data_IF_518014420430
#
_entry.id   IF_518014420430
#
_cell.length_a   1.000
_cell.length_b   1.000
_cell.length_c   1.000
_cell.angle_alpha   90.00
_cell.angle_beta   90.00
_cell.angle_gamma   90.00
#
_symmetry.space_group_name_H-M   'P 1'
#
loop_
_entity.id
_entity.type
_entity.pdbx_description
1 polymer ?
#
# COMPACT_ATOMS: atom_id res chain seq x y z
N UNK A 1 40.16 -21.25 18.01
CA UNK A 1 38.95 -21.82 18.04
C UNK A 1 37.87 -20.49 18.17
N UNK A 2 37.65 -19.61 17.23
CA UNK A 2 36.36 -18.60 17.48
C UNK A 2 35.49 -18.87 16.89
N UNK A 3 34.43 -19.00 17.80
CA UNK A 3 32.81 -19.37 17.13
C UNK A 3 32.61 -17.54 16.78
N UNK A 4 32.57 -17.62 15.45
CA UNK A 4 31.69 -15.99 15.09
C UNK A 4 30.11 -16.58 14.83
N UNK A 5 29.23 -16.30 15.50
CA UNK A 5 27.90 -16.41 15.99
C UNK A 5 27.12 -15.21 15.84
N UNK A 6 27.97 -13.83 14.61
CA UNK A 6 27.05 -12.69 14.44
C UNK A 6 25.54 -13.42 13.41
N UNK A 7 24.80 -13.46 14.51
CA UNK A 7 23.17 -13.32 14.25
C UNK A 7 23.03 -11.66 13.91
N UNK A 8 23.35 -11.39 12.39
CA UNK A 8 22.41 -10.69 11.91
C UNK A 8 21.09 -10.78 11.58
N UNK A 9 20.47 -10.03 12.45
CA UNK A 9 18.90 -10.20 12.52
C UNK A 9 18.43 -8.97 11.17
N UNK A 10 18.09 -9.59 10.28
CA UNK A 10 17.38 -8.74 9.18
C UNK A 10 16.59 -7.88 9.80
N UNK A 11 16.80 -6.79 9.44
CA UNK A 11 15.75 -6.01 9.48
C UNK A 11 14.21 -6.34 9.40
N UNK A 12 13.45 -6.22 10.31
CA UNK A 12 11.67 -7.12 10.22
C UNK A 12 11.21 -6.01 9.10
N UNK A 13 10.95 -6.57 7.98
CA UNK A 13 10.12 -5.95 7.11
C UNK A 13 9.12 -5.27 7.65
N UNK A 14 9.30 -3.98 7.69
CA UNK A 14 7.70 -3.18 8.60
C UNK A 14 6.91 -2.75 7.46
N UNK A 15 6.87 -3.13 6.12
CA UNK A 15 5.62 -2.39 4.74
C UNK A 15 5.98 -3.32 3.63
N UNK A 16 4.99 -4.10 3.04
CA UNK A 16 5.02 -4.30 2.17
C UNK A 16 5.87 -3.45 0.58
N UNK A 17 6.15 -4.39 0.05
CA UNK A 17 7.80 -3.98 -0.46
C UNK A 17 7.28 -4.15 -2.24
N UNK A 18 7.73 -3.69 -3.54
CA UNK A 18 7.60 -4.10 -4.36
C UNK A 18 8.24 -5.14 -4.76
N UNK A 19 7.80 -6.07 -5.58
CA UNK A 19 8.28 -7.22 -6.30
C UNK A 19 9.40 -7.51 -6.70
N UNK A 20 9.65 -6.61 -7.41
CA UNK A 20 10.88 -6.36 -7.73
C UNK A 20 12.31 -6.19 -6.73
N UNK A 21 12.15 -5.40 -5.45
CA UNK A 21 12.58 -5.34 -4.44
C UNK A 21 13.18 -6.55 -3.77
N UNK A 22 12.29 -8.03 -3.79
CA UNK A 22 12.60 -9.06 -3.28
C UNK A 22 13.88 -9.57 -3.85
N UNK A 23 14.07 -9.41 -4.88
CA UNK A 23 15.20 -9.82 -5.58
C UNK A 23 16.30 -9.01 -5.22
N UNK A 24 16.57 -7.52 -4.67
CA UNK A 24 18.14 -7.11 -4.00
C UNK A 24 18.17 -7.57 -2.83
N UNK A 25 16.97 -7.91 -1.78
CA UNK A 25 16.77 -7.97 -0.59
C UNK A 25 17.14 -9.68 0.20
N UNK A 26 16.32 -10.44 -0.71
CA UNK A 26 16.69 -12.07 -0.85
C UNK A 26 17.33 -12.97 -1.44
N UNK A 27 18.09 -12.19 -2.83
CA UNK A 27 18.61 -12.67 -3.63
C UNK A 27 17.95 -13.71 -4.65
N UNK A 28 18.64 -14.36 -5.17
CA UNK A 28 17.84 -15.49 -5.75
C UNK A 28 16.38 -16.39 -5.45
N UNK A 29 16.90 -16.37 -4.26
CA UNK A 29 15.30 -16.73 -3.17
C UNK A 29 14.47 -15.48 -3.42
N UNK A 30 14.52 -14.63 -3.44
CA UNK A 30 13.30 -13.12 -3.42
C UNK A 30 13.12 -13.03 -5.06
N UNK A 31 14.02 -13.58 -5.86
CA UNK A 31 13.75 -13.59 -7.55
C UNK A 31 12.72 -14.78 -7.57
N UNK A 32 12.88 -15.81 -7.23
CA UNK A 32 11.86 -16.83 -7.43
C UNK A 32 10.87 -16.84 -6.58
N UNK A 33 10.64 -16.43 -6.11
CA UNK A 33 9.52 -15.68 -4.85
C UNK A 33 8.74 -15.06 -5.95
N UNK A 34 9.13 -14.07 -6.24
CA UNK A 34 8.70 -12.67 -7.13
C UNK A 34 8.07 -13.72 -9.15
N UNK A 35 8.99 -14.41 -8.64
CA UNK A 35 8.51 -15.15 -10.54
C UNK A 35 7.34 -16.12 -10.28
N UNK A 36 7.51 -16.65 -8.84
CA UNK A 36 6.29 -17.75 -8.67
C UNK A 36 5.15 -16.78 -8.40
N UNK A 37 5.06 -15.62 -7.59
CA UNK A 37 3.83 -14.80 -7.61
C UNK A 37 3.29 -14.17 -9.47
N UNK A 38 4.45 -13.93 -10.08
CA UNK A 38 3.38 -13.67 -11.33
C UNK A 38 3.38 -14.88 -12.04
N UNK A 39 3.51 -16.25 -11.85
CA UNK A 39 2.78 -17.58 -12.19
C UNK A 39 1.61 -17.68 -11.61
N UNK A 40 1.62 -16.89 -10.37
CA UNK A 40 -0.06 -17.05 -9.87
C UNK A 40 -1.06 -16.26 -10.18
N UNK A 41 -0.02 -14.94 -10.37
CA UNK A 41 -1.33 -13.76 -11.16
C UNK A 41 -1.40 -14.08 -12.66
N UNK A 42 -0.78 -14.49 -13.51
CA UNK A 42 -0.90 -15.43 -15.08
C UNK A 42 -2.26 -15.94 -14.77
N UNK A 43 -2.25 -17.66 -13.87
CA UNK A 43 -2.93 -18.69 -13.90
C UNK A 43 -4.43 -18.13 -13.21
N UNK A 44 -4.44 -16.86 -13.01
CA UNK A 44 -5.45 -16.52 -12.11
C UNK A 44 -6.06 -15.48 -13.43
N UNK A 45 -5.72 -15.40 -13.69
CA UNK A 45 -6.07 -14.33 -14.82
C UNK A 45 -6.19 -15.02 -16.36
N UNK A 46 -5.87 -16.74 -16.27
CA UNK A 46 -5.70 -17.25 -17.56
C UNK A 46 -7.16 -18.33 -17.21
N UNK A 47 -7.83 -17.96 -15.99
CA UNK A 47 -9.13 -18.60 -15.51
C UNK A 47 -9.05 -19.77 -15.14
N UNK A 48 -7.18 -20.55 -15.00
CA UNK A 48 -6.80 -21.88 -14.77
C UNK A 48 -6.94 -21.93 -12.89
N UNK A 49 -6.71 -21.18 -12.21
CA UNK A 49 -6.26 -20.71 -10.87
C UNK A 49 -7.90 -21.53 -9.54
N UNK A 50 -7.65 -22.65 -9.28
CA UNK A 50 -8.50 -23.26 -7.94
C UNK A 50 -7.79 -21.96 -6.75
N UNK A 51 -6.91 -21.60 -6.57
CA UNK A 51 -6.60 -20.70 -5.55
C UNK A 51 -6.87 -18.95 -6.10
N UNK A 52 -7.77 -18.48 -4.60
CA UNK A 52 -7.79 -17.54 -4.86
C UNK A 52 -6.68 -15.91 -4.98
N UNK A 53 -6.34 -15.38 -5.65
CA UNK A 53 -5.02 -14.48 -5.39
C UNK A 53 -5.89 -13.46 -4.85
N UNK A 54 -5.61 -12.85 -3.49
CA UNK A 54 -5.67 -11.53 -3.31
C UNK A 54 -5.82 -10.36 -4.23
N UNK A 55 -5.92 -9.37 -4.76
CA UNK A 55 -5.41 -8.38 -5.65
C UNK A 55 -6.18 -6.99 -5.21
N UNK A 56 -5.59 -6.08 -4.58
CA UNK A 56 -5.47 -4.62 -4.35
C UNK A 56 -5.58 -3.32 -4.96
N UNK A 57 -6.22 -2.77 -5.37
CA UNK A 57 -6.22 -1.37 -5.66
C UNK A 57 -5.16 -0.51 -4.92
N UNK A 58 -3.98 -0.48 -5.22
CA UNK A 58 -3.00 0.55 -4.87
C UNK A 58 -3.42 2.23 -5.47
N UNK A 59 -4.38 3.12 -4.17
CA UNK A 59 -5.07 3.90 -4.50
C UNK A 59 -3.67 4.58 -3.99
N UNK A 60 -4.02 5.78 -4.58
CA UNK A 60 -2.82 7.02 -4.17
C UNK A 60 -2.87 8.17 -3.09
N UNK A 61 -3.12 7.34 -2.10
CA UNK A 61 -3.29 8.58 -0.79
C UNK A 61 -2.12 9.24 -0.26
N UNK A 62 -2.14 9.99 0.48
CA UNK A 62 -1.29 10.91 1.22
C UNK A 62 -2.01 11.53 2.34
N UNK A 63 -1.18 11.55 3.95
CA UNK A 63 0.36 10.59 4.13
C UNK A 63 -0.61 8.94 4.68
N UNK A 64 0.57 8.28 4.63
CA UNK A 64 0.35 7.01 4.82
C UNK A 64 0.16 7.10 6.54
N UNK A 65 -0.85 6.54 6.94
CA UNK A 65 -1.32 6.47 8.18
C UNK A 65 -0.84 5.28 8.61
N UNK A 66 -0.36 5.24 10.00
CA UNK A 66 -0.50 4.05 10.49
C UNK A 66 -1.11 4.18 12.28
N UNK A 67 -2.35 3.75 12.34
CA UNK A 67 -3.07 3.64 13.76
C UNK A 67 -3.80 2.10 14.47
N UNK A 68 -4.15 2.27 15.25
CA UNK A 68 -5.04 1.28 15.95
C UNK A 68 -4.55 1.09 17.85
N UNK A 69 -4.30 -0.13 17.94
CA UNK A 69 -4.51 -0.75 19.27
C UNK A 69 -2.58 -0.78 19.41
N UNK A 70 -1.97 -0.20 20.30
CA UNK A 70 -1.44 -0.32 21.08
C UNK A 70 -0.91 -1.86 21.57
N UNK A 71 -0.10 -2.74 20.94
CA UNK A 71 0.02 -4.02 21.81
C UNK A 71 0.61 -4.44 22.95
N UNK A 72 1.30 -2.95 23.77
CA UNK A 72 1.67 -3.10 24.35
C UNK A 72 1.31 -2.46 25.85
N UNK A 73 0.36 -1.58 25.39
CA UNK A 73 -0.29 -1.17 26.34
C UNK A 73 -1.83 -0.84 26.34
N UNK A 74 -2.48 -1.32 24.99
CA UNK A 74 -3.76 -0.80 24.77
C UNK A 74 -5.06 0.00 24.59
N UNK A 75 -3.24 1.24 24.64
CA UNK A 75 -4.43 2.69 23.69
C UNK A 75 -4.36 2.59 22.66
N UNK A 76 -5.44 3.99 22.15
CA UNK A 76 -5.36 3.78 20.49
C UNK A 76 -4.33 4.63 20.26
N UNK A 77 -3.51 4.98 19.28
CA UNK A 77 -2.52 5.83 18.29
C UNK A 77 -2.72 5.86 17.06
N UNK A 78 -2.59 7.12 16.63
CA UNK A 78 -2.26 7.74 15.05
C UNK A 78 -0.77 7.49 14.94
N UNK A 79 -0.21 7.82 13.64
CA UNK A 79 0.98 8.14 13.55
C UNK A 79 1.98 7.99 12.01
N UNK A 80 2.81 8.24 11.49
CA UNK A 80 3.25 8.01 10.28
C UNK A 80 3.99 6.72 10.06
N UNK A 81 5.06 6.25 9.07
CA UNK A 81 5.86 5.73 9.47
C UNK A 81 7.20 5.66 10.41
N UNK A 82 7.08 6.86 10.72
CA UNK A 82 8.02 7.42 11.74
C UNK A 82 7.86 6.73 13.31
N UNK A 83 6.29 5.44 13.46
CA UNK A 83 6.22 5.02 14.59
C UNK A 83 7.25 3.81 14.95
N UNK A 84 7.67 3.64 13.67
CA UNK A 84 8.89 2.88 13.23
C UNK A 84 10.12 2.94 13.39
N UNK A 85 10.58 4.09 13.79
CA UNK A 85 11.82 4.93 14.37
C UNK A 85 12.64 4.50 15.45
N UNK A 86 13.62 4.34 15.39
CA UNK A 86 14.56 3.80 16.88
C UNK A 86 13.61 4.82 17.71
N UNK A 87 13.68 6.07 17.55
CA UNK A 87 12.93 7.37 18.34
C UNK A 87 11.60 7.24 18.38
N UNK A 88 10.50 6.18 18.05
CA UNK A 88 8.91 5.98 17.82
C UNK A 88 7.86 7.37 17.75
N UNK A 89 7.73 8.07 17.15
CA UNK A 89 6.80 9.28 16.99
C UNK A 89 5.28 8.52 17.49
N UNK A 90 4.67 8.11 18.33
CA UNK A 90 2.95 7.69 18.56
C UNK A 90 2.38 8.73 19.32
N UNK A 91 1.52 8.39 18.23
CA UNK A 91 0.61 9.75 19.11
C UNK A 91 -0.88 9.24 19.63
N UNK A 92 -0.67 9.68 20.77
CA UNK A 92 -2.31 8.90 21.69
C UNK A 92 -2.84 10.23 22.01
N UNK A 93 -2.81 11.12 21.90
CA UNK A 93 -2.95 12.74 21.99
C UNK A 93 -2.48 13.91 20.85
N UNK A 94 -3.80 14.80 21.31
CA UNK A 94 -3.26 16.10 20.28
C UNK A 94 -2.12 16.61 20.99
N UNK A 95 -1.55 16.55 22.24
CA UNK A 95 -0.62 16.99 22.92
C UNK A 95 0.83 16.11 22.13
N UNK A 96 0.64 15.26 21.87
CA UNK A 96 1.72 14.16 20.97
C UNK A 96 1.37 14.76 19.83
N UNK A 97 0.67 14.89 18.99
CA UNK A 97 0.66 14.92 17.59
C UNK A 97 1.32 16.30 17.65
N UNK A 98 1.14 17.45 18.84
CA UNK A 98 1.77 19.11 18.51
C UNK A 98 3.36 18.95 18.86
N UNK A 99 3.67 17.75 19.47
CA UNK A 99 4.93 17.50 19.93
C UNK A 99 5.91 16.70 18.73
N UNK A 100 5.39 15.92 18.23
CA UNK A 100 5.93 15.18 17.27
C UNK A 100 5.47 15.76 15.85
N UNK A 101 4.71 16.32 15.33
CA UNK A 101 4.67 16.69 14.01
C UNK A 101 4.68 18.41 13.63
N UNK A 102 4.18 19.00 12.73
CA UNK A 102 3.91 20.47 12.50
C UNK A 102 3.05 20.61 11.12
N UNK A 103 2.56 21.32 11.05
CA UNK A 103 1.34 21.51 9.41
C UNK A 103 0.54 20.91 8.96
N UNK A 104 0.39 20.53 7.59
CA UNK A 104 -0.29 19.85 7.30
C UNK A 104 -0.46 18.12 7.80
N UNK A 105 0.60 17.96 7.89
CA UNK A 105 0.78 16.19 8.53
C UNK A 105 0.17 16.21 10.02
N UNK A 106 0.11 17.31 10.98
CA UNK A 106 -0.05 17.16 12.40
C UNK A 106 -1.87 17.90 12.16
N UNK A 107 -2.14 18.37 11.27
CA UNK A 107 -3.69 18.53 11.19
C UNK A 107 -4.38 17.14 10.34
N UNK A 108 -3.61 16.35 9.72
CA UNK A 108 -4.18 15.11 8.93
C UNK A 108 -4.19 13.67 10.26
N UNK A 109 -3.30 14.07 10.93
CA UNK A 109 -3.16 13.27 12.09
C UNK A 109 -3.81 13.35 13.23
N UNK A 110 -4.43 14.83 13.66
CA UNK A 110 -5.66 15.53 14.80
C UNK A 110 -6.82 14.70 14.06
N UNK A 111 -7.19 15.27 12.57
CA UNK A 111 -8.13 14.23 12.17
C UNK A 111 -8.70 12.75 12.35
N UNK A 112 -7.79 12.02 12.05
CA UNK A 112 -7.03 10.79 12.10
C UNK A 112 -7.58 10.27 13.82
N UNK A 113 -6.68 10.70 14.29
CA UNK A 113 -6.48 10.83 15.89
C UNK A 113 -8.10 10.63 15.87
N UNK A 114 -9.15 11.98 16.21
CA UNK A 114 -10.56 12.05 16.03
C UNK A 114 -11.50 11.11 15.62
N UNK A 115 -11.19 10.19 14.68
CA UNK A 115 -12.19 9.98 13.69
C UNK A 115 -11.71 8.42 13.44
N UNK A 116 -10.70 7.90 13.48
CA UNK A 116 -10.38 6.62 13.51
C UNK A 116 -10.60 5.27 14.61
N UNK A 117 -10.48 6.24 15.72
CA UNK A 117 -10.64 6.02 17.03
C UNK A 117 -12.03 4.88 17.43
N UNK A 118 -12.92 5.03 16.83
CA UNK A 118 -13.85 4.95 16.67
C UNK A 118 -14.35 3.13 15.42
N UNK A 119 -13.11 3.35 14.66
CA UNK A 119 -13.66 2.75 13.43
C UNK A 119 -11.98 1.57 14.11
N UNK A 120 -10.87 1.66 14.28
CA UNK A 120 -10.35 0.51 14.40
C UNK A 120 -10.24 0.22 16.07
N UNK A 121 -10.58 -0.45 16.36
CA UNK A 121 -10.84 -0.89 17.38
C UNK A 121 -10.32 -2.18 18.27
N UNK A 122 -9.20 -2.88 17.42
CA UNK A 122 -8.12 -3.65 17.56
C UNK A 122 -7.31 -3.49 16.08
N UNK A 123 -5.81 -4.25 16.71
CA UNK A 123 -5.12 -4.59 15.66
C UNK A 123 -4.61 -3.12 15.21
N UNK A 124 -3.09 -2.78 14.63
CA UNK A 124 -2.58 -1.77 13.91
C UNK A 124 -2.32 -2.17 12.55
N UNK A 125 -3.00 -0.74 12.00
CA UNK A 125 -3.30 -1.15 10.56
C UNK A 125 -2.49 -0.18 10.30
N UNK A 126 -2.14 0.10 8.43
CA UNK A 126 -1.73 0.94 7.79
C UNK A 126 -2.44 1.46 6.22
N UNK A 127 -2.83 2.59 6.22
CA UNK A 127 -3.63 3.05 5.38
C UNK A 127 -3.38 4.39 4.48
N UNK A 128 -3.81 4.43 3.69
CA UNK A 128 -3.41 6.22 2.66
C UNK A 128 -4.54 6.68 2.94
N UNK A 129 -4.34 8.06 3.62
CA UNK A 129 -5.70 8.77 3.82
C UNK A 129 -5.60 9.53 2.41
N UNK A 130 -6.78 9.66 2.20
CA UNK A 130 -7.92 10.54 0.88
C UNK A 130 -7.75 11.76 1.32
N UNK A 131 -8.69 11.86 2.23
CA UNK A 131 -8.94 13.33 2.24
C UNK A 131 -9.67 13.87 3.73
N UNK A 132 -9.85 14.84 3.88
CA UNK A 132 -10.09 15.25 5.20
C UNK A 132 -11.34 16.28 4.64
N UNK A 133 -11.99 17.16 5.59
CA UNK A 133 -13.08 17.66 5.01
C UNK A 133 -12.56 19.01 4.35
N UNK A 134 -11.74 19.42 4.29
CA UNK A 134 -10.80 20.92 3.42
C UNK A 134 -10.23 20.18 2.40
N UNK A 135 -9.90 18.78 2.12
CA UNK A 135 -9.46 18.60 0.99
C UNK A 135 -10.61 18.30 -0.23
N UNK A 136 -11.66 18.85 -0.05
CA UNK A 136 -12.66 18.32 -1.16
C UNK A 136 -13.41 19.26 -1.87
N UNK A 137 -13.73 18.86 -2.80
CA UNK A 137 -14.03 20.40 -3.80
C UNK A 137 -15.65 19.91 -4.59
N UNK A 138 -16.45 20.59 -5.00
CA UNK A 138 -17.20 19.81 -5.64
C UNK A 138 -17.12 20.93 -7.12
N UNK A 139 -16.70 20.01 -8.21
CA UNK A 139 -16.79 20.55 -9.68
C UNK A 139 -17.81 19.87 -10.42
N UNK A 140 -18.17 20.68 -11.52
CA UNK A 140 -18.76 20.49 -13.14
C UNK A 140 -17.77 19.77 -13.45
N UNK A 141 -17.93 18.61 -14.32
CA UNK A 141 -17.23 17.67 -14.94
C UNK A 141 -18.07 16.96 -15.72
N UNK A 142 -17.68 17.81 -17.26
CA UNK A 142 -18.53 16.86 -18.79
C UNK A 142 -20.58 17.40 -18.01
N UNK A 143 -20.81 18.54 -17.25
CA UNK A 143 -21.82 18.59 -17.31
C UNK A 143 -22.56 17.90 -16.05
N UNK A 144 -21.77 17.15 -15.28
CA UNK A 144 -22.12 16.22 -13.68
C UNK A 144 -21.68 16.94 -12.58
N UNK A 145 -22.33 17.20 -11.73
CA UNK A 145 -21.66 17.75 -10.82
C UNK A 145 -20.71 16.47 -9.37
N UNK A 146 -19.82 16.15 -9.90
CA UNK A 146 -18.74 15.29 -8.81
C UNK A 146 -18.13 16.25 -7.69
N UNK A 147 -18.08 15.65 -6.51
CA UNK A 147 -17.10 15.32 -5.84
C UNK A 147 -15.86 15.50 -6.06
N UNK A 148 -14.54 15.84 -5.88
CA UNK A 148 -13.54 15.51 -6.19
C UNK A 148 -12.64 15.84 -4.80
N UNK A 149 -11.56 15.01 -5.08
CA UNK A 149 -10.12 14.83 -4.05
C UNK A 149 -8.91 14.65 -4.24
N UNK A 150 -7.81 15.36 -3.98
CA UNK A 150 -6.55 15.27 -4.22
C UNK A 150 -5.40 14.83 -3.82
N UNK A 151 -5.18 13.51 -3.14
CA UNK A 151 -4.71 13.38 -1.74
C UNK A 151 -3.18 13.62 -2.34
N UNK A 152 -2.56 12.95 -3.38
CA UNK A 152 -1.13 12.94 -3.81
C UNK A 152 -1.19 13.62 -5.02
N UNK A 153 -0.96 12.65 -6.19
CA UNK A 153 -1.14 13.31 -7.76
C UNK A 153 -2.39 12.90 -8.36
N UNK A 154 -2.98 11.86 -8.04
CA UNK A 154 -4.31 11.24 -8.50
C UNK A 154 -5.48 12.31 -8.37
N UNK A 155 -6.16 13.28 -9.07
CA UNK A 155 -7.76 13.64 -8.81
C UNK A 155 -8.44 12.37 -9.06
N UNK A 156 -9.70 11.84 -7.77
CA UNK A 156 -10.52 10.74 -7.99
C UNK A 156 -11.87 12.30 -7.91
N UNK A 157 -12.74 11.54 -8.78
CA UNK A 157 -14.10 12.21 -8.58
C UNK A 157 -15.18 10.96 -8.76
N UNK A 158 -16.20 11.36 -8.15
CA UNK A 158 -17.45 10.82 -7.97
C UNK A 158 -18.64 11.57 -8.05
N UNK A 159 -19.60 10.74 -9.16
CA UNK A 159 -20.88 11.74 -9.11
C UNK A 159 -21.55 11.85 -7.81
N UNK A 160 -21.91 13.59 -7.13
CA UNK A 160 -22.43 14.12 -5.98
C UNK A 160 -23.63 12.92 -5.83
N UNK A 161 -24.49 12.49 -6.64
CA UNK A 161 -25.77 11.79 -5.98
C UNK A 161 -25.34 10.39 -6.40
N UNK A 162 -24.42 10.05 -6.65
CA UNK A 162 -23.82 8.43 -6.52
C UNK A 162 -23.88 8.19 -4.81
N UNK A 163 -24.09 6.95 -4.84
CA UNK A 163 -24.36 6.27 -3.67
C UNK A 163 -22.94 6.20 -2.54
N UNK A 164 -22.05 6.43 -3.63
CA UNK A 164 -20.18 6.52 -3.40
C UNK A 164 -20.52 8.01 -3.06
N UNK A 165 -20.74 9.06 -4.08
CA UNK A 165 -20.48 10.01 -3.98
C UNK A 165 -21.34 11.35 -2.49
N UNK A 166 -22.73 10.79 -2.17
CA UNK A 166 -23.23 11.04 -1.15
C UNK A 166 -22.42 10.50 0.73
N UNK A 167 -21.24 9.16 0.27
CA UNK A 167 -20.56 9.01 1.90
C UNK A 167 -20.01 9.73 1.79
N UNK A 168 -18.88 10.08 0.24
CA UNK A 168 -17.80 11.02 0.74
C UNK A 168 -18.11 12.73 0.88
N UNK A 169 -19.23 13.15 0.57
CA UNK A 169 -20.04 14.80 0.96
C UNK A 169 -20.05 14.61 2.63
N UNK A 170 -20.57 13.69 2.64
CA UNK A 170 -20.64 13.41 4.30
C UNK A 170 -19.68 13.61 4.85
N UNK A 171 -18.48 12.72 4.72
CA UNK A 171 -17.76 12.25 5.43
C UNK A 171 -16.62 13.23 5.74
N UNK A 172 -15.88 13.15 6.86
CA UNK A 172 -14.98 14.42 7.46
C UNK A 172 -13.49 13.47 7.04
N UNK A 173 -13.64 11.74 6.79
CA UNK A 173 -12.21 11.68 6.72
C UNK A 173 -12.30 10.48 5.68
N UNK A 174 -11.78 10.07 4.75
CA UNK A 174 -11.65 9.52 3.94
C UNK A 174 -10.17 8.90 4.05
N UNK A 175 -10.10 7.22 4.34
CA UNK A 175 -9.05 6.79 4.14
C UNK A 175 -9.05 5.19 3.64
N UNK A 176 -8.14 4.57 2.66
CA UNK A 176 -8.27 3.14 2.38
C UNK A 176 -7.05 2.60 3.44
N UNK A 177 -7.40 1.61 4.18
CA UNK A 177 -6.39 0.17 4.77
C UNK A 177 -5.99 -1.02 3.83
N UNK A 178 -4.89 -1.34 3.69
CA UNK A 178 -4.04 -2.30 3.06
C UNK A 178 -3.30 -3.19 3.44
N UNK A 179 -2.69 -2.75 4.88
CA UNK A 179 -2.13 -3.64 5.60
C UNK A 179 -2.72 -3.26 6.63
N UNK A 180 -2.44 -4.74 7.25
CA UNK A 180 -2.22 -4.98 8.97
C UNK A 180 -1.24 -5.66 9.27
N UNK A 181 -0.86 -4.93 10.61
CA UNK A 181 0.50 -5.62 11.40
C UNK A 181 0.15 -6.59 12.51
N UNK A 182 0.92 -7.28 12.60
CA UNK A 182 1.04 -8.50 13.92
C UNK A 182 2.03 -8.97 14.87
N UNK A 183 2.10 -8.76 15.51
CA UNK A 183 3.34 -8.94 16.76
C UNK A 183 2.87 -8.08 18.14
N UNK A 184 3.72 -8.48 18.91
CA UNK A 184 3.43 -8.38 20.62
C UNK A 184 3.76 -7.09 21.22
N UNK A 185 5.04 -6.29 20.29
CA UNK A 185 5.31 -5.21 20.52
C UNK A 185 5.37 -4.12 19.22
N UNK A 186 5.62 -2.85 19.23
CA UNK A 186 5.56 -1.80 18.60
C UNK A 186 6.69 -2.10 17.47
N UNK A 187 8.27 -2.94 18.07
CA UNK A 187 9.08 -2.93 17.34
C UNK A 187 9.12 -4.79 16.79
N UNK A 188 8.03 -5.24 17.32
CA UNK A 188 8.03 -6.79 16.58
C UNK A 188 6.88 -6.70 15.49
N UNK A 189 5.89 -5.64 15.31
CA UNK A 189 5.11 -5.70 13.94
C UNK A 189 5.81 -5.91 12.60
N UNK A 190 4.89 -7.25 12.36
CA UNK A 190 5.22 -7.28 10.83
C UNK A 190 3.84 -7.36 10.19
N UNK A 191 4.09 -6.58 8.85
CA UNK A 191 3.07 -6.18 7.90
C UNK A 191 2.66 -7.45 7.14
N UNK A 192 1.58 -7.13 6.98
CA UNK A 192 0.44 -8.53 6.01
C UNK A 192 -0.35 -8.11 5.23
N UNK A 193 -1.21 -8.26 4.01
CA UNK A 193 -2.34 -8.11 3.83
C UNK A 193 -3.36 -8.28 4.80
N UNK A 194 -4.05 -6.70 4.70
CA UNK A 194 -5.15 -6.54 5.32
C UNK A 194 -6.09 -5.52 5.64
N UNK A 195 -7.31 -5.37 5.84
CA UNK A 195 -8.24 -4.19 5.74
C UNK A 195 -9.13 -4.00 6.80
N UNK A 196 -9.63 -2.48 7.56
CA UNK A 196 -10.78 -3.08 8.74
C UNK A 196 -11.41 -3.16 7.88
N UNK A 197 -12.27 -4.39 8.38
CA UNK A 197 -13.99 -4.61 8.24
C UNK A 197 -14.91 -3.60 9.52
N UNK A 198 -16.00 -3.32 8.62
CA UNK A 198 -17.10 -2.80 9.16
C UNK A 198 -17.34 -1.26 8.51
N UNK A 199 -18.29 -1.07 8.61
CA UNK A 199 -18.94 0.44 7.88
C UNK A 199 -18.17 1.10 8.35
N UNK A 200 -17.72 2.41 7.72
CA UNK A 200 -17.13 3.77 8.02
C UNK A 200 -17.31 4.83 9.12
N UNK A 201 -19.03 4.46 9.37
CA UNK A 201 -20.10 5.56 9.74
C UNK A 201 -20.13 6.75 9.08
N UNK A 202 -20.79 7.67 9.72
CA UNK A 202 -21.22 8.50 8.97
C UNK A 202 -20.01 9.91 8.19
N UNK A 203 -19.10 10.05 9.64
CA UNK A 203 -18.34 10.55 9.79
C UNK A 203 -16.80 10.16 8.66
N UNK A 204 -16.24 8.98 8.60
CA UNK A 204 -15.60 8.00 7.93
C UNK A 204 -16.17 7.25 6.54
N UNK A 205 -15.24 7.33 5.56
CA UNK A 205 -15.38 6.86 3.83
C UNK A 205 -14.15 6.32 4.31
N UNK A 206 -14.60 4.78 4.36
CA UNK A 206 -13.55 3.67 4.31
C UNK A 206 -13.11 3.29 2.57
N UNK A 207 -12.52 3.69 1.64
CA UNK A 207 -12.31 2.98 0.43
C UNK A 207 -12.05 1.67 0.98
N UNK A 208 -12.46 0.60 -0.27
CA UNK A 208 -11.89 -0.67 -0.35
C UNK A 208 -10.69 -0.83 -0.93
N UNK A 209 -9.39 -1.09 -0.49
CA UNK A 209 -8.10 -1.89 -1.26
C UNK A 209 -8.89 -3.38 -2.25
N UNK A 210 -9.86 -3.85 -1.64
CA UNK A 210 -10.17 -5.03 -2.30
C UNK A 210 -10.40 -4.59 -3.86
N UNK A 211 -10.11 -5.66 -4.77
CA UNK A 211 -10.21 -5.48 -6.07
C UNK A 211 -10.87 -6.55 -6.62
N UNK A 212 -12.19 -6.30 -7.25
CA UNK A 212 -13.80 -7.54 -7.24
C UNK A 212 -13.64 -6.80 -8.98
N UNK A 213 -13.58 -7.87 -10.04
CA UNK A 213 -14.17 -8.11 -11.24
C UNK A 213 -15.57 -8.48 -11.39
N UNK A 214 -16.61 -7.06 -11.37
CA UNK A 214 -17.82 -7.72 -11.70
C UNK A 214 -18.29 -7.66 -12.78
N UNK A 215 -17.75 -7.06 -14.05
CA UNK A 215 -17.25 -7.11 -15.31
C UNK A 215 -16.78 -9.10 -16.05
N UNK A 216 -16.60 -9.34 -15.07
CA UNK A 216 -15.97 -10.51 -15.77
C UNK A 216 -14.92 -10.69 -16.61
N UNK A 217 -14.42 -9.37 -17.22
CA UNK A 217 -13.62 -8.89 -18.14
C UNK A 217 -11.65 -8.91 -17.72
N UNK A 218 -12.02 -8.98 -16.50
CA UNK A 218 -10.39 -9.17 -15.69
C UNK A 218 -9.58 -10.45 -16.74
N UNK A 219 -9.70 -11.22 -17.49
CA UNK A 219 -8.90 -12.00 -18.15
C UNK A 219 -8.27 -11.91 -19.15
N UNK A 220 -6.87 -12.34 -19.42
CA UNK A 220 -5.88 -12.25 -20.29
C UNK A 220 -6.31 -13.09 -21.69
N UNK A 221 -6.55 -12.04 -22.53
CA UNK A 221 -6.57 -12.57 -23.72
C UNK A 221 -5.39 -13.87 -24.48
N UNK A 222 -5.58 -14.52 -25.18
CA UNK A 222 -4.85 -15.71 -26.30
C UNK A 222 -2.98 -14.99 -26.18
N UNK A 223 -3.31 -13.60 -27.05
CA UNK A 223 -2.27 -13.10 -27.07
C UNK A 223 -1.48 -11.98 -25.85
N UNK A 224 -2.18 -11.53 -25.17
CA UNK A 224 -1.76 -11.14 -23.64
C UNK A 224 -1.30 -12.25 -23.02
N UNK A 225 -1.86 -13.28 -22.79
CA UNK A 225 -0.98 -14.68 -22.31
C UNK A 225 -0.21 -14.86 -22.77
N UNK A 226 0.42 -15.39 -23.96
CA UNK A 226 1.74 -15.54 -24.36
C UNK A 226 2.39 -14.67 -24.43
N UNK A 227 2.35 -13.48 -24.42
CA UNK A 227 3.61 -12.21 -24.20
C UNK A 227 3.76 -12.18 -22.81
N UNK A 228 2.98 -12.65 -21.64
CA UNK A 228 2.81 -12.46 -20.28
C UNK A 228 3.84 -13.86 -20.05
N UNK A 229 3.53 -15.13 -20.86
CA UNK A 229 4.67 -16.11 -20.91
C UNK A 229 6.25 -15.74 -20.93
N UNK A 230 5.70 -15.33 -21.97
CA UNK A 230 7.21 -14.86 -22.33
C UNK A 230 8.18 -13.86 -21.85
N UNK A 231 7.62 -13.02 -21.23
CA UNK A 231 7.77 -12.11 -20.06
C UNK A 231 8.78 -13.24 -19.03
N UNK A 232 7.92 -14.07 -18.21
CA UNK A 232 8.06 -14.70 -17.16
C UNK A 232 9.21 -15.76 -17.14
N UNK A 233 9.10 -15.83 -18.70
CA UNK A 233 10.36 -16.69 -18.74
C UNK A 233 11.86 -16.06 -19.70
N UNK A 234 11.46 -14.90 -19.30
CA UNK A 234 12.43 -14.04 -19.50
C UNK A 234 13.54 -13.62 -18.01
N UNK A 235 12.31 -13.29 -17.55
CA UNK A 235 12.50 -13.13 -16.00
C UNK A 235 12.77 -14.25 -15.50
N UNK A 236 12.71 -15.56 -15.52
CA UNK A 236 13.60 -16.56 -14.94
C UNK A 236 15.25 -16.98 -15.96
N UNK A 237 15.41 -16.80 -16.84
CA UNK A 237 16.49 -16.65 -17.89
C UNK A 237 17.49 -15.93 -17.29
N UNK A 238 17.35 -14.93 -16.75
CA UNK A 238 18.05 -13.53 -16.25
C UNK A 238 18.18 -13.99 -14.69
N UNK A 239 17.19 -14.47 -14.16
CA UNK A 239 17.37 -14.90 -12.45
C UNK A 239 18.59 -15.81 -12.39
N UNK A 240 18.15 -16.85 -13.26
CA UNK A 240 19.37 -18.28 -13.06
C UNK A 240 20.63 -17.84 -13.95
N UNK A 241 20.81 -16.95 -14.77
CA UNK A 241 22.24 -16.73 -14.88
C UNK A 241 22.76 -15.69 -13.74
N UNK A 242 22.20 -14.89 -13.11
CA UNK A 242 22.11 -13.96 -11.91
C UNK A 242 22.40 -14.20 -10.55
N UNK A 243 21.83 -15.22 -10.29
CA UNK A 243 21.02 -15.98 -9.41
C UNK A 243 22.29 -15.68 -8.42
N UNK A 244 23.81 -16.73 -8.63
CA UNK A 244 24.91 -16.65 -7.42
C UNK A 244 25.26 -15.24 -6.91
N UNK A 245 25.71 -14.23 -7.75
CA UNK A 245 25.77 -13.10 -7.92
C UNK A 245 24.63 -12.35 -7.22
N UNK A 246 23.47 -12.24 -6.82
CA UNK A 246 22.45 -11.97 -6.46
C UNK A 246 22.18 -12.00 -4.73
N UNK A 247 22.95 -13.18 -4.50
CA UNK A 247 23.23 -13.86 -3.21
C UNK A 247 24.36 -13.09 -2.44
N UNK A 248 25.09 -12.42 -3.00
CA UNK A 248 26.24 -11.97 -2.68
C UNK A 248 25.97 -10.36 -1.94
N UNK A 249 24.59 -9.72 -2.96
CA UNK A 249 23.99 -8.06 -2.29
C UNK A 249 23.19 -8.59 -1.36
N UNK A 250 23.88 -7.43 -0.68
CA UNK A 250 23.37 -6.83 0.83
C UNK A 250 22.41 -5.40 0.58
N UNK A 251 21.44 -5.30 1.21
CA UNK A 251 20.33 -3.95 1.16
C UNK A 251 19.95 -3.70 2.74
N UNK A 252 20.65 -4.65 3.57
CA UNK A 252 20.39 -3.98 5.07
C UNK A 252 20.86 -2.45 5.79
N UNK A 253 21.29 -1.51 5.33
CA UNK A 253 21.17 -0.05 5.62
C UNK A 253 21.27 0.55 4.35
N UNK A 254 21.53 1.60 4.47
CA UNK A 254 21.32 2.90 3.18
C UNK A 254 22.86 3.24 2.36
N UNK A 255 23.96 2.74 2.98
CA UNK A 255 25.32 2.80 2.41
C UNK A 255 25.54 1.47 1.92
N UNK A 256 24.52 0.19 1.84
CA UNK A 256 25.32 -1.26 1.76
C UNK A 256 24.99 -0.77 -0.23
N UNK A 257 25.34 -1.34 -0.76
CA UNK A 257 25.63 -1.53 -2.96
C UNK A 257 23.96 -2.00 -3.01
N UNK A 258 23.47 -3.15 -2.32
CA UNK A 258 22.10 -3.25 -2.73
C UNK A 258 20.92 -2.60 -2.05
N UNK A 259 21.35 -1.65 -1.18
CA UNK A 259 20.39 -0.32 -1.26
C UNK A 259 20.34 0.44 -2.56
N UNK A 260 21.58 0.67 -2.59
CA UNK A 260 21.95 2.05 -4.04
C UNK A 260 21.27 1.59 -5.32
N UNK A 261 21.81 0.48 -5.09
CA UNK A 261 21.10 -0.24 -6.60
C UNK A 261 19.31 -0.33 -6.53
N UNK A 262 19.08 -1.08 -5.44
CA UNK A 262 17.34 -0.84 -5.45
C UNK A 262 16.89 1.02 -5.53
N UNK A 263 17.70 1.89 -5.01
CA UNK A 263 17.10 2.85 -4.90
C UNK A 263 17.37 3.70 -6.62
N UNK A 264 18.62 3.56 -6.80
CA UNK A 264 18.91 3.47 -8.68
C UNK A 264 17.76 2.77 -9.34
N UNK A 265 17.34 1.38 -9.28
CA UNK A 265 16.35 0.99 -10.21
C UNK A 265 14.75 1.51 -9.85
N UNK A 266 14.62 1.70 -8.68
CA UNK A 266 13.35 2.25 -8.82
C UNK A 266 13.01 3.78 -9.22
N UNK A 267 14.44 4.54 -9.00
CA UNK A 267 14.45 6.07 -9.58
C UNK A 267 14.25 5.63 -11.19
N UNK A 268 14.95 4.66 -12.02
CA UNK A 268 14.66 4.13 -13.50
C UNK A 268 13.79 3.34 -13.70
N UNK A 269 13.02 2.76 -12.84
CA UNK A 269 11.44 2.37 -13.52
C UNK A 269 10.53 3.72 -13.06
N UNK A 270 10.48 4.60 -12.46
CA UNK A 270 9.64 5.77 -12.20
C UNK A 270 9.67 6.22 -13.04
N UNK A 271 11.03 6.92 -13.89
CA UNK A 271 11.43 7.51 -14.69
C UNK A 271 10.89 7.20 -16.42
N UNK A 272 11.42 5.99 -16.31
CA UNK A 272 11.11 5.51 -17.79
C UNK A 272 9.84 4.79 -18.01
N UNK A 273 9.20 5.05 -16.85
CA UNK A 273 7.22 4.31 -17.13
C UNK A 273 6.64 6.04 -17.56
N UNK A 274 7.20 6.69 -17.39
CA UNK A 274 6.74 8.16 -18.27
C UNK A 274 5.42 8.45 -17.44
N UNK A 275 4.24 9.67 -17.46
CA UNK A 275 3.09 9.32 -16.92
C UNK A 275 2.01 8.30 -17.39
N UNK A 276 2.38 7.55 -18.43
CA UNK A 276 1.74 6.19 -19.14
C UNK A 276 1.64 5.11 -17.53
N UNK A 277 1.96 5.12 -16.96
CA UNK A 277 1.72 4.08 -15.99
C UNK A 277 0.33 4.37 -14.93
N UNK A 278 0.28 5.74 -14.71
CA UNK A 278 -0.96 6.15 -14.07
C UNK A 278 -1.91 7.17 -14.22
N UNK A 279 -2.03 7.22 -15.78
CA UNK A 279 -2.46 8.11 -16.35
C UNK A 279 -4.28 6.80 -16.81
N UNK A 280 -3.40 5.10 -17.27
CA UNK A 280 -4.65 4.45 -17.47
C UNK A 280 -4.96 3.46 -16.10
N UNK A 281 -4.55 3.59 -14.82
CA UNK A 281 -5.44 2.84 -14.09
C UNK A 281 -6.52 3.94 -13.57
N UNK A 282 -7.16 4.32 -14.74
CA UNK A 282 -8.69 4.93 -14.42
C UNK A 282 -9.14 3.51 -13.74
N UNK A 283 -9.68 3.88 -11.75
CA UNK A 283 -10.61 2.67 -11.66
C UNK A 283 -11.78 2.76 -12.37
N UNK A 284 -12.29 1.56 -12.71
CA UNK A 284 -13.23 1.25 -13.94
C UNK A 284 -14.22 2.16 -12.62
N UNK A 285 -14.69 3.41 -13.80
CA UNK A 285 -15.94 3.98 -13.55
C UNK A 285 -17.21 2.62 -13.64
N UNK A 286 -17.67 2.67 -11.90
CA UNK A 286 -18.65 1.68 -11.96
C UNK A 286 -19.69 2.64 -12.56
N UNK A 287 -19.91 1.91 -13.97
CA UNK A 287 -21.34 2.33 -14.91
C UNK A 287 -22.44 1.11 -14.64
N UNK A 288 -22.95 1.38 -13.26
CA UNK A 288 -23.92 0.47 -13.39
C UNK A 288 -25.04 1.00 -14.18
N UNK A 289 -25.33 -0.02 -15.43
CA UNK A 289 -26.28 -0.08 -16.06
C UNK A 289 -27.25 -0.83 -15.19
#
# INVERSE_FOLDING_TARGET
MFSFKGFQTKAKNKHLEHLEDQIIDEGSKGGQNAVNFLVAIRNMLAGKSSRKVNMTVKWDGAPAIICGINPENGRFFVGTKSVFNKVPKINYTSADIRKNHTGVVAEKLSACLTYLRRIVTNGVYQGDLLFTSGDKKTTDIDGESMITFTPNTITYAMPVNSNVGRKIVSAKLGIVFHTKYSGKTMQDLRAGFGTVTGGGGRNVYLASAGYKDTSGSSKFTSSELTKFDSLIRMAQGSLSKAGPMLNQMNSSDSTSVGFRLKTFFNSVIRNSTGAVSYTHLTLPTNREV
#
